data_IF_210821368582
#
_entry.id   IF_210821368582
#
_cell.length_a   1.000
_cell.length_b   1.000
_cell.length_c   1.000
_cell.angle_alpha   90.00
_cell.angle_beta   90.00
_cell.angle_gamma   90.00
#
_symmetry.space_group_name_H-M   'P 1'
#
loop_
_entity.id
_entity.type
_entity.pdbx_description
1 polymer ?
#
# COMPACT_ATOMS: atom_id res chain seq x y z
N UNK A 1 -37.53 -13.36 19.14
CA UNK A 1 -38.13 -12.25 19.02
C UNK A 1 -37.07 -11.16 19.27
N UNK A 2 -36.18 -10.81 19.93
CA UNK A 2 -35.43 -9.88 20.64
C UNK A 2 -33.88 -9.54 19.38
N UNK A 3 -33.80 -10.94 18.77
CA UNK A 3 -32.52 -10.84 17.65
C UNK A 3 -32.83 -10.26 16.66
N UNK A 4 -34.19 -10.36 16.90
CA UNK A 4 -34.59 -9.37 15.10
C UNK A 4 -35.46 -8.17 15.17
N UNK A 5 -35.76 -7.83 16.30
CA UNK A 5 -36.36 -6.24 16.90
C UNK A 5 -34.62 -5.82 17.11
N UNK A 6 -33.79 -6.19 17.68
CA UNK A 6 -32.08 -5.31 17.89
C UNK A 6 -31.54 -5.65 15.95
N UNK A 7 -31.76 -6.53 15.22
CA UNK A 7 -31.04 -6.82 13.75
C UNK A 7 -32.25 -5.35 13.51
N UNK A 8 -33.63 -5.12 13.00
CA UNK A 8 -34.29 -3.91 12.33
C UNK A 8 -33.59 -2.82 13.59
N UNK A 9 -33.11 -2.74 14.46
CA UNK A 9 -32.48 -1.23 15.11
C UNK A 9 -31.56 -0.96 14.53
N UNK A 10 -30.80 -1.79 14.27
CA UNK A 10 -29.37 -1.68 13.55
C UNK A 10 -29.46 -1.28 12.59
N UNK A 11 -30.83 -2.05 11.43
CA UNK A 11 -30.72 -1.65 10.03
C UNK A 11 -31.62 -0.40 10.06
N UNK A 12 -31.81 0.05 11.03
CA UNK A 12 -32.61 1.80 11.47
C UNK A 12 -31.44 3.09 11.29
N UNK A 13 -30.90 2.70 12.15
CA UNK A 13 -29.81 3.40 12.49
C UNK A 13 -28.66 3.64 11.04
N UNK A 14 -28.17 1.96 10.43
CA UNK A 14 -27.60 2.46 9.01
C UNK A 14 -28.36 3.52 8.19
N UNK A 15 -29.55 3.06 8.34
CA UNK A 15 -29.97 4.18 7.37
C UNK A 15 -30.17 5.15 7.26
N UNK A 16 -30.07 5.60 8.61
CA UNK A 16 -30.03 7.18 8.81
C UNK A 16 -28.49 7.68 8.70
N UNK A 17 -27.46 6.99 8.76
CA UNK A 17 -26.66 7.38 8.92
C UNK A 17 -26.31 6.89 7.58
N UNK A 18 -26.43 6.17 6.28
CA UNK A 18 -26.18 6.12 5.09
C UNK A 18 -27.18 7.58 4.60
N UNK A 19 -28.26 8.01 4.87
CA UNK A 19 -28.66 9.16 3.89
C UNK A 19 -27.84 10.42 4.62
N UNK A 20 -27.39 10.43 6.05
CA UNK A 20 -26.23 11.24 6.06
C UNK A 20 -25.10 11.71 4.93
N UNK A 21 -24.46 10.62 4.82
CA UNK A 21 -23.16 10.24 4.23
C UNK A 21 -23.49 10.51 2.31
N UNK A 22 -24.88 10.20 2.09
CA UNK A 22 -25.50 10.27 0.61
C UNK A 22 -25.51 11.75 0.62
N UNK A 23 -26.77 12.93 1.69
CA UNK A 23 -26.61 14.04 1.49
C UNK A 23 -25.32 14.75 1.45
N UNK A 24 -24.20 14.44 2.09
CA UNK A 24 -22.86 14.71 1.86
C UNK A 24 -22.31 14.31 0.36
N UNK A 25 -22.59 13.15 -0.17
CA UNK A 25 -21.94 12.56 -1.47
C UNK A 25 -23.21 13.85 -2.54
N UNK A 26 -24.20 13.66 -2.49
CA UNK A 26 -24.81 14.53 -3.44
C UNK A 26 -24.46 15.95 -3.42
N UNK A 27 -24.26 16.39 -2.39
CA UNK A 27 -23.61 18.16 -2.73
C UNK A 27 -22.61 18.42 -3.26
N UNK A 28 -21.48 17.16 -2.67
CA UNK A 28 -20.19 17.23 -3.62
C UNK A 28 -19.96 16.72 -4.67
N UNK A 29 -21.34 15.72 -5.85
CA UNK A 29 -21.23 15.39 -6.95
C UNK A 29 -22.01 17.04 -7.07
N UNK A 30 -22.73 17.52 -7.31
CA UNK A 30 -23.48 18.62 -7.78
C UNK A 30 -22.06 20.03 -7.80
N UNK A 31 -21.35 19.87 -7.07
CA UNK A 31 -20.14 21.07 -8.10
C UNK A 31 -18.63 20.48 -7.25
N UNK A 32 -18.61 19.29 -8.46
CA UNK A 32 -17.85 18.24 -8.27
C UNK A 32 -16.73 18.54 -8.56
N UNK A 33 -16.09 19.50 -9.67
CA UNK A 33 -15.06 20.18 -10.09
C UNK A 33 -14.46 21.69 -8.44
N UNK A 34 -14.62 21.75 -8.41
CA UNK A 34 -14.81 22.72 -6.72
C UNK A 34 -14.58 22.19 -5.35
N UNK A 35 -15.24 21.13 -5.31
CA UNK A 35 -15.30 19.56 -4.37
C UNK A 35 -13.86 18.93 -4.55
N UNK A 36 -13.28 18.68 -5.42
CA UNK A 36 -11.85 18.21 -6.07
C UNK A 36 -10.72 19.17 -5.87
N UNK A 37 -11.00 20.39 -5.98
CA UNK A 37 -10.12 21.66 -5.43
C UNK A 37 -9.80 21.80 -4.68
N UNK A 38 -10.86 21.13 -3.49
CA UNK A 38 -10.87 21.16 -2.07
C UNK A 38 -10.24 20.05 -1.69
N UNK A 39 -9.20 19.99 -1.05
CA UNK A 39 -9.04 18.35 -0.35
C UNK A 39 -9.71 18.00 0.87
N UNK A 40 -10.31 18.82 1.56
CA UNK A 40 -11.01 18.43 3.30
C UNK A 40 -12.30 17.94 2.18
N UNK A 41 -13.16 18.68 1.12
CA UNK A 41 -14.25 18.48 0.73
C UNK A 41 -14.21 16.95 -0.16
N UNK A 42 -12.72 17.18 -0.65
CA UNK A 42 -12.01 15.67 -1.49
C UNK A 42 -12.18 14.71 -0.21
N UNK A 43 -11.63 14.70 0.80
CA UNK A 43 -11.39 13.52 1.87
C UNK A 43 -13.13 13.63 2.37
N UNK A 44 -13.82 14.37 2.48
CA UNK A 44 -14.80 14.20 3.21
C UNK A 44 -16.16 13.85 2.32
N UNK A 45 -16.17 13.79 0.89
CA UNK A 45 -16.76 12.90 0.17
C UNK A 45 -16.11 11.73 0.01
N UNK A 46 -14.95 11.42 0.27
CA UNK A 46 -14.08 9.83 0.08
C UNK A 46 -14.68 8.95 1.45
N UNK A 47 -14.61 9.69 2.63
CA UNK A 47 -15.09 9.04 3.89
C UNK A 47 -16.65 8.76 3.95
N UNK A 48 -17.46 9.56 3.34
CA UNK A 48 -18.64 9.22 3.42
C UNK A 48 -19.01 7.97 2.09
N UNK A 49 -18.71 8.07 1.59
CA UNK A 49 -18.51 6.42 0.56
C UNK A 49 -18.16 5.46 0.95
N UNK A 50 -17.00 5.31 2.08
CA UNK A 50 -16.18 4.68 2.43
C UNK A 50 -17.41 3.73 4.03
N UNK A 51 -17.76 5.00 4.36
CA UNK A 51 -19.31 4.52 5.63
C UNK A 51 -19.83 3.79 5.29
N UNK A 52 -20.84 4.31 3.91
CA UNK A 52 -21.45 3.60 4.10
C UNK A 52 -21.34 2.43 2.67
N UNK A 53 -20.19 2.08 2.39
CA UNK A 53 -19.27 0.95 1.83
C UNK A 53 -19.18 -0.18 3.45
N UNK A 54 -18.65 0.33 4.53
CA UNK A 54 -18.51 -0.13 5.69
C UNK A 54 -19.57 -0.78 6.42
N UNK A 55 -20.70 -0.02 6.81
CA UNK A 55 -22.13 -0.28 7.26
C UNK A 55 -22.55 -1.10 6.39
N UNK A 56 -22.57 -1.85 5.25
CA UNK A 56 -23.45 -2.39 4.02
C UNK A 56 -22.62 -3.16 4.65
N UNK A 57 -21.46 -3.68 4.31
CA UNK A 57 -20.65 -4.71 4.52
C UNK A 57 -20.63 -5.47 6.06
N UNK A 58 -21.19 -4.52 6.95
CA UNK A 58 -21.16 -5.04 8.47
C UNK A 58 -22.66 -5.94 8.38
N UNK A 59 -23.76 -5.55 7.30
CA UNK A 59 -25.12 -6.07 7.53
C UNK A 59 -25.66 -6.77 6.24
N UNK A 60 -24.49 -6.91 5.47
CA UNK A 60 -24.67 -8.46 4.48
C UNK A 60 -25.29 -7.12 3.13
N UNK A 61 -25.09 -6.12 2.70
CA UNK A 61 -26.52 -5.60 1.99
C UNK A 61 -25.24 -5.43 0.66
N UNK A 62 -25.17 -6.37 0.10
CA UNK A 62 -24.71 -7.16 -1.37
C UNK A 62 -24.03 -5.76 -2.15
N UNK A 63 -25.80 -5.10 -2.41
CA UNK A 63 -25.67 -4.44 -3.36
C UNK A 63 -25.27 -2.91 -3.47
N UNK A 64 -25.60 -2.34 -2.04
CA UNK A 64 -24.95 -1.19 -1.73
C UNK A 64 -23.34 -1.08 -1.63
N UNK A 65 -22.82 -2.24 -0.74
CA UNK A 65 -21.88 -2.75 -0.31
C UNK A 65 -21.32 -2.78 -2.06
N UNK A 66 -21.29 -3.29 -3.08
CA UNK A 66 -20.93 -3.40 -4.39
C UNK A 66 -21.18 -2.00 -4.76
N UNK A 67 -21.85 -1.03 -4.96
CA UNK A 67 -21.89 0.18 -5.75
C UNK A 67 -21.10 1.40 -4.88
N UNK A 68 -21.50 1.12 -3.66
CA UNK A 68 -20.72 1.95 -2.29
C UNK A 68 -19.17 1.54 -2.57
N UNK A 69 -18.74 0.85 -3.16
CA UNK A 69 -16.89 0.18 -3.52
C UNK A 69 -16.74 1.27 -4.60
N UNK A 70 -17.59 0.89 -5.82
CA UNK A 70 -17.52 2.13 -7.22
C UNK A 70 -17.24 3.14 -6.58
N UNK A 71 -18.50 4.03 -5.92
CA UNK A 71 -17.92 5.19 -5.39
C UNK A 71 -16.57 5.66 -5.15
N UNK A 72 -16.49 5.00 -3.80
CA UNK A 72 -15.28 5.20 -3.35
C UNK A 72 -14.06 4.48 -4.08
N UNK A 73 -13.86 3.82 -5.01
CA UNK A 73 -12.79 3.76 -6.13
C UNK A 73 -12.70 4.87 -6.91
N UNK A 74 -13.91 5.64 -7.54
CA UNK A 74 -13.84 6.85 -8.38
C UNK A 74 -13.41 7.85 -7.63
N UNK A 75 -14.07 8.12 -6.13
CA UNK A 75 -13.65 9.14 -5.27
C UNK A 75 -11.99 9.49 -5.08
N UNK A 76 -11.16 8.23 -4.81
CA UNK A 76 -10.01 7.96 -4.89
C UNK A 76 -9.26 8.20 -6.03
N UNK A 77 -9.47 7.80 -7.11
CA UNK A 77 -8.93 7.62 -8.47
C UNK A 77 -9.05 9.32 -8.57
N UNK A 78 -9.83 10.45 -8.39
CA UNK A 78 -10.23 11.69 -8.63
C UNK A 78 -9.04 12.00 -7.66
N UNK A 79 -8.90 11.62 -6.21
CA UNK A 79 -8.15 12.59 -5.25
C UNK A 79 -7.02 11.96 -5.62
N UNK A 80 -6.20 11.25 -6.14
CA UNK A 80 -4.56 10.43 -6.57
C UNK A 80 -4.41 11.11 -7.80
N UNK A 81 -5.44 11.73 -9.21
CA UNK A 81 -5.21 11.97 -9.95
C UNK A 81 -5.81 13.21 -10.10
N UNK A 82 -5.83 14.72 -9.56
CA UNK A 82 -6.62 15.88 -9.96
C UNK A 82 -6.87 15.87 -11.58
N UNK A 83 -7.85 15.94 -12.06
CA UNK A 83 -8.17 16.40 -13.43
C UNK A 83 -9.12 17.43 -13.75
N UNK A 84 -9.10 17.95 -14.74
CA UNK A 84 -10.40 18.86 -15.16
C UNK A 84 -11.59 17.74 -14.85
N UNK A 85 -12.84 18.17 -14.41
CA UNK A 85 -14.02 17.28 -14.61
C UNK A 85 -14.76 17.91 -15.77
N UNK A 86 -15.21 17.22 -16.41
CA UNK A 86 -16.43 17.01 -17.71
C UNK A 86 -17.97 17.37 -16.94
N UNK A 87 -18.71 17.52 -18.00
CA UNK A 87 -19.82 17.40 -17.85
C UNK A 87 -20.58 15.64 -17.61
N UNK A 88 -20.09 14.70 -18.59
CA UNK A 88 -20.17 13.68 -18.76
C UNK A 88 -19.38 12.84 -17.27
N UNK A 89 -17.86 12.94 -16.52
CA UNK A 89 -18.16 12.79 -15.24
C UNK A 89 -19.09 12.82 -14.52
N UNK A 90 -19.59 14.53 -14.63
CA UNK A 90 -20.99 15.21 -13.53
C UNK A 90 -21.87 14.04 -13.53
N UNK A 91 -22.51 13.52 -14.61
CA UNK A 91 -23.31 13.13 -15.05
C UNK A 91 -23.36 11.52 -14.68
N UNK A 92 -22.40 11.10 -15.04
CA UNK A 92 -22.05 9.17 -15.13
C UNK A 92 -22.36 9.18 -13.48
N UNK A 93 -21.85 10.31 -12.67
CA UNK A 93 -21.52 9.93 -10.80
C UNK A 93 -22.62 10.09 -10.59
N UNK A 94 -23.71 11.22 -10.92
CA UNK A 94 -24.84 11.47 -10.50
C UNK A 94 -25.92 10.46 -10.31
N UNK A 95 -25.94 9.91 -11.91
CA UNK A 95 -26.61 8.42 -12.31
C UNK A 95 -25.93 7.22 -11.60
N UNK A 96 -25.13 6.93 -11.05
CA UNK A 96 -24.57 6.23 -10.16
C UNK A 96 -24.87 6.11 -8.53
N UNK A 97 -24.75 7.26 -8.27
CA UNK A 97 -25.38 7.75 -7.00
C UNK A 97 -27.02 7.66 -6.96
N UNK A 98 -27.70 7.93 -7.83
CA UNK A 98 -29.17 7.69 -7.77
C UNK A 98 -29.47 6.31 -7.63
N UNK A 99 -29.07 5.22 -8.28
CA UNK A 99 -29.12 4.09 -8.11
C UNK A 99 -28.26 3.42 -6.33
N UNK A 100 -27.37 4.49 -5.88
CA UNK A 100 -27.31 3.76 -4.59
C UNK A 100 -28.42 4.60 -3.69
N UNK A 101 -28.44 6.17 -3.69
CA UNK A 101 -30.07 6.31 -3.28
C UNK A 101 -31.05 5.56 -3.07
N UNK A 102 -31.64 5.25 -4.39
CA UNK A 102 -32.98 4.12 -4.75
C UNK A 102 -32.25 2.92 -3.86
N UNK A 103 -31.16 2.15 -3.73
CA UNK A 103 -31.17 1.00 -3.06
C UNK A 103 -31.35 1.03 -1.47
N UNK A 104 -30.77 2.61 -0.84
CA UNK A 104 -31.23 3.21 0.64
C UNK A 104 -32.32 3.10 1.20
N UNK A 105 -33.15 4.08 -0.26
CA UNK A 105 -34.82 4.29 -0.35
C UNK A 105 -35.27 3.08 0.01
N UNK A 106 -34.76 1.84 -0.61
CA UNK A 106 -35.78 0.69 -0.92
C UNK A 106 -35.46 -0.41 0.44
N UNK A 107 -34.81 -0.06 1.29
CA UNK A 107 -34.28 -0.56 2.83
C UNK A 107 -35.14 -0.17 3.35
N UNK A 108 -36.04 0.73 3.09
CA UNK A 108 -37.10 1.73 4.15
C UNK A 108 -38.61 1.00 3.47
N UNK A 109 -38.56 0.01 2.74
CA UNK A 109 -39.42 -0.57 2.40
C UNK A 109 -40.26 -1.75 3.33
N UNK A 110 -41.41 -2.01 3.81
CA UNK A 110 -41.77 -3.08 4.74
C UNK A 110 -40.86 -4.19 5.09
N UNK A 111 -40.68 -4.57 3.21
CA UNK A 111 -40.00 -5.67 3.00
C UNK A 111 -38.85 -5.66 3.19
N UNK A 112 -37.83 -4.08 3.40
CA UNK A 112 -36.27 -4.36 3.31
C UNK A 112 -36.01 -4.47 1.72
N UNK A 113 -34.67 -4.51 1.53
CA UNK A 113 -34.44 -4.48 -0.30
C UNK A 113 -34.10 -5.73 -0.74
N UNK A 114 -35.42 -6.19 -1.65
CA UNK A 114 -35.73 -7.57 -1.99
C UNK A 114 -34.13 -7.83 -2.70
N UNK A 115 -33.69 -9.13 -3.03
CA UNK A 115 -32.76 -10.02 -3.64
C UNK A 115 -32.64 -8.84 -5.25
N UNK A 116 -33.55 -9.31 -6.10
CA UNK A 116 -34.47 -9.04 -7.36
C UNK A 116 -33.83 -7.59 -7.23
N UNK A 117 -34.51 -6.35 -6.36
CA UNK A 117 -34.58 -4.96 -6.57
C UNK A 117 -32.67 -4.40 -7.03
N UNK A 118 -32.43 -5.29 -5.78
CA UNK A 118 -30.66 -4.95 -5.36
C UNK A 118 -29.87 -5.63 -6.32
N UNK A 119 -30.24 -6.57 -7.38
CA UNK A 119 -29.74 -7.06 -8.55
C UNK A 119 -30.06 -6.41 -9.83
N UNK A 120 -31.01 -5.82 -9.86
CA UNK A 120 -31.85 -5.04 -10.90
C UNK A 120 -31.09 -3.95 -10.58
N UNK A 121 -30.92 -2.81 -10.07
CA UNK A 121 -30.25 -1.63 -9.66
C UNK A 121 -28.67 -2.04 -9.80
N UNK A 122 -28.18 -3.05 -9.67
CA UNK A 122 -26.42 -3.40 -10.20
C UNK A 122 -26.61 -3.48 -11.61
N UNK A 123 -27.52 -4.31 -12.09
CA UNK A 123 -27.45 -4.54 -13.75
C UNK A 123 -27.70 -3.05 -13.85
N UNK A 124 -28.06 -2.11 -13.87
CA UNK A 124 -28.36 -0.73 -14.18
C UNK A 124 -26.92 0.37 -14.05
N UNK A 125 -26.79 -0.22 -12.36
CA UNK A 125 -25.20 1.11 -12.48
C UNK A 125 -23.83 0.39 -12.80
N UNK A 126 -23.57 -0.90 -12.59
CA UNK A 126 -22.42 -1.43 -13.43
C UNK A 126 -22.21 -0.73 -14.54
N UNK A 127 -23.01 -0.91 -15.63
CA UNK A 127 -22.47 -0.34 -17.17
C UNK A 127 -21.72 1.19 -17.11
N UNK A 128 -22.72 2.03 -15.57
CA UNK A 128 -22.52 3.03 -15.86
C UNK A 128 -21.49 3.91 -15.21
N UNK A 129 -20.72 2.96 -14.02
CA UNK A 129 -19.23 2.69 -13.45
C UNK A 129 -18.32 2.13 -14.58
N UNK A 130 -18.72 1.41 -15.43
CA UNK A 130 -17.61 1.11 -16.11
C UNK A 130 -17.72 2.00 -17.07
N UNK A 131 -18.26 2.60 -17.87
CA UNK A 131 -18.47 4.33 -18.25
C UNK A 131 -17.92 5.20 -18.14
N UNK A 132 -17.70 5.42 -16.33
CA UNK A 132 -17.01 6.59 -15.96
C UNK A 132 -15.33 6.32 -15.58
N UNK A 133 -15.72 4.91 -15.51
CA UNK A 133 -13.92 4.28 -15.38
C UNK A 133 -13.81 4.34 -16.69
N UNK A 134 -13.92 4.05 -17.62
CA UNK A 134 -13.23 4.52 -18.91
C UNK A 134 -12.92 6.09 -19.80
N UNK A 135 -13.87 6.86 -19.29
CA UNK A 135 -13.79 7.90 -19.39
C UNK A 135 -12.96 8.64 -18.43
N UNK A 136 -12.72 8.40 -17.30
CA UNK A 136 -11.81 9.04 -15.78
C UNK A 136 -10.25 8.56 -16.72
N UNK A 137 -10.24 7.42 -16.79
CA UNK A 137 -8.95 6.86 -17.61
C UNK A 137 -7.95 7.81 -19.13
N UNK A 138 -9.25 7.94 -19.61
CA UNK A 138 -9.00 8.66 -20.70
C UNK A 138 -8.54 10.19 -20.39
N UNK A 139 -8.95 10.72 -19.58
CA UNK A 139 -8.78 12.11 -18.93
C UNK A 139 -7.76 12.18 -18.75
N UNK A 140 -7.28 11.13 -17.82
CA UNK A 140 -5.86 11.28 -16.81
C UNK A 140 -4.72 10.67 -17.75
N UNK A 141 -5.20 10.00 -19.13
CA UNK A 141 -4.32 9.89 -19.59
C UNK A 141 -3.62 10.98 -20.91
N UNK A 142 -4.95 11.73 -21.19
CA UNK A 142 -4.85 12.61 -21.76
C UNK A 142 -4.25 13.81 -21.09
N UNK A 143 -4.43 14.26 -19.93
CA UNK A 143 -3.81 15.30 -19.11
C UNK A 143 -1.95 14.81 -18.48
N UNK A 144 -1.73 13.55 -18.98
CA UNK A 144 -0.30 12.98 -18.68
C UNK A 144 0.05 12.99 -20.27
N UNK A 145 -0.33 12.51 -21.45
CA UNK A 145 0.36 13.03 -22.72
C UNK A 145 0.18 14.49 -23.04
N UNK A 146 -0.74 15.62 -22.48
CA UNK A 146 -0.26 16.82 -22.66
C UNK A 146 0.89 17.00 -21.63
N UNK A 147 0.64 16.68 -20.27
CA UNK A 147 1.90 17.12 -19.93
C UNK A 147 2.99 16.84 -20.46
N UNK A 148 2.95 15.65 -21.00
CA UNK A 148 4.59 14.84 -21.60
C UNK A 148 5.26 15.92 -22.65
N UNK A 149 4.02 16.30 -23.98
CA UNK A 149 4.00 17.32 -24.73
C UNK A 149 5.11 18.64 -24.04
N UNK A 150 4.27 19.50 -23.01
CA UNK A 150 4.38 20.71 -22.87
C UNK A 150 5.61 20.44 -21.75
N UNK A 151 5.78 19.01 -20.97
CA UNK A 151 7.47 19.10 -20.29
C UNK A 151 7.55 17.41 -20.60
N UNK A 152 8.98 17.95 -21.60
CA UNK A 152 9.54 16.34 -21.73
C UNK A 152 10.50 16.04 -20.75
N UNK A 153 11.17 16.91 -19.77
CA UNK A 153 11.91 16.07 -18.74
C UNK A 153 10.78 15.64 -17.64
N UNK A 154 9.45 16.05 -17.70
CA UNK A 154 8.32 15.25 -16.53
C UNK A 154 8.53 13.88 -17.38
N UNK A 155 8.31 13.92 -18.52
CA UNK A 155 8.40 12.53 -19.25
C UNK A 155 9.32 11.54 -18.93
N UNK A 156 10.63 12.21 -19.16
CA UNK A 156 11.93 11.27 -19.42
C UNK A 156 11.82 10.95 -17.60
N UNK A 157 11.39 11.70 -16.65
CA UNK A 157 11.49 11.05 -15.08
C UNK A 157 10.50 9.99 -15.09
N UNK A 158 9.55 10.38 -15.67
CA UNK A 158 8.09 9.03 -15.23
C UNK A 158 8.78 7.58 -16.26
N UNK A 159 9.18 7.55 -17.50
CA UNK A 159 10.05 6.73 -18.01
C UNK A 159 11.21 6.13 -17.40
N UNK A 160 12.06 6.10 -16.53
CA UNK A 160 13.21 6.56 -15.31
C UNK A 160 12.44 5.87 -14.48
N UNK A 161 11.63 6.40 -13.75
CA UNK A 161 10.85 5.55 -12.39
C UNK A 161 10.43 4.57 -13.13
N UNK A 162 9.86 4.15 -14.04
CA UNK A 162 9.11 2.70 -14.77
C UNK A 162 10.33 1.56 -14.43
N UNK A 163 11.47 2.36 -15.18
CA UNK A 163 12.87 1.00 -15.27
C UNK A 163 13.39 0.94 -14.25
N UNK A 164 13.44 1.70 -13.34
CA UNK A 164 13.48 1.28 -11.77
C UNK A 164 12.57 0.53 -11.24
N UNK A 165 11.18 1.04 -11.07
CA UNK A 165 10.67 -0.08 -10.95
C UNK A 165 10.64 -1.21 -11.05
N UNK A 166 10.87 -1.41 -12.56
CA UNK A 166 11.20 -3.04 -13.20
C UNK A 166 12.28 -4.15 -12.91
N UNK A 167 13.27 -3.08 -12.53
CA UNK A 167 14.63 -3.54 -12.21
C UNK A 167 14.82 -3.99 -10.41
N UNK A 168 13.82 -3.30 -9.42
CA UNK A 168 13.44 -3.67 -8.26
C UNK A 168 12.70 -4.90 -7.73
N UNK A 169 11.48 -5.36 -8.61
CA UNK A 169 10.78 -6.49 -9.25
C UNK A 169 11.69 -7.67 -9.54
N UNK A 170 12.94 -7.17 -10.20
CA UNK A 170 13.65 -8.30 -10.78
C UNK A 170 14.79 -9.28 -9.51
N UNK A 171 14.53 -9.08 -8.21
CA UNK A 171 14.77 -9.59 -6.99
C UNK A 171 16.59 -8.70 -7.07
N UNK A 172 17.18 -8.54 -5.71
CA UNK A 172 18.11 -8.10 -5.38
C UNK A 172 19.56 -8.42 -5.58
N UNK A 173 19.90 -7.71 -6.74
CA UNK A 173 21.63 -8.33 -7.49
C UNK A 173 22.37 -7.55 -7.56
N UNK A 174 23.86 -7.27 -7.38
CA UNK A 174 24.93 -6.24 -7.76
C UNK A 174 24.73 -5.48 -9.61
N UNK A 175 24.14 -6.44 -10.32
CA UNK A 175 23.58 -5.62 -11.74
C UNK A 175 22.52 -4.96 -11.91
N UNK A 176 21.35 -5.18 -10.90
CA UNK A 176 20.66 -4.46 -11.08
C UNK A 176 20.60 -3.02 -9.81
N UNK A 177 21.38 -3.55 -9.18
CA UNK A 177 21.90 -1.79 -8.27
C UNK A 177 22.40 -1.22 -8.80
N UNK A 178 23.73 -1.90 -9.86
CA UNK A 178 24.57 -0.84 -10.63
C UNK A 178 23.32 -0.24 -11.75
N UNK A 179 22.41 -0.92 -12.35
CA UNK A 179 21.70 -0.14 -13.39
C UNK A 179 20.42 0.62 -12.72
N UNK A 180 20.57 0.11 -11.57
CA UNK A 180 20.02 1.75 -10.93
C UNK A 180 19.99 2.83 -10.59
N UNK A 181 21.84 2.52 -9.80
CA UNK A 181 22.53 3.73 -10.23
C UNK A 181 22.81 4.22 -11.10
N UNK A 182 23.18 3.98 -12.48
CA UNK A 182 23.11 4.52 -13.71
C UNK A 182 21.91 5.18 -13.91
N UNK A 183 20.60 4.76 -13.75
CA UNK A 183 19.53 5.67 -14.19
C UNK A 183 19.24 6.94 -13.07
N UNK A 184 19.99 6.78 -11.99
CA UNK A 184 20.01 7.94 -11.02
C UNK A 184 20.72 9.35 -11.73
N UNK A 185 21.85 8.48 -12.35
CA UNK A 185 23.02 9.19 -13.00
C UNK A 185 22.11 9.89 -14.27
N UNK A 186 20.97 9.19 -15.15
CA UNK A 186 20.76 9.55 -16.16
C UNK A 186 19.55 10.66 -15.66
N UNK A 187 19.04 10.83 -14.66
CA UNK A 187 18.25 12.34 -13.93
C UNK A 187 19.32 13.30 -13.47
N UNK A 188 20.26 12.86 -13.56
CA UNK A 188 21.73 14.24 -13.07
C UNK A 188 21.67 15.22 -14.14
N UNK A 189 21.36 14.71 -15.67
CA UNK A 189 21.41 15.50 -17.23
C UNK A 189 19.86 16.24 -16.59
N UNK A 190 19.22 16.17 -15.99
CA UNK A 190 17.66 17.14 -16.38
C UNK A 190 17.91 18.54 -15.57
N UNK A 191 18.77 18.82 -14.40
CA UNK A 191 19.54 19.82 -14.00
C UNK A 191 21.13 19.73 -13.64
N UNK A 192 22.50 20.01 -14.04
CA UNK A 192 23.64 19.93 -13.52
C UNK A 192 23.87 21.12 -13.06
N UNK A 193 22.98 21.95 -12.35
CA UNK A 193 23.49 23.27 -11.88
C UNK A 193 22.86 23.40 -10.44
N UNK A 194 22.12 22.68 -10.22
CA UNK A 194 21.01 22.64 -8.84
C UNK A 194 21.64 21.54 -7.70
N UNK A 195 22.82 22.33 -6.90
CA UNK A 195 23.00 21.21 -5.79
C UNK A 195 21.88 20.80 -5.06
N UNK A 196 20.80 21.01 -4.75
CA UNK A 196 19.92 20.48 -4.02
C UNK A 196 19.18 18.94 -4.49
N UNK A 197 19.22 19.18 -5.75
CA UNK A 197 19.03 18.21 -6.69
C UNK A 197 19.81 17.11 -6.77
N UNK A 198 21.15 17.64 -7.08
CA UNK A 198 22.62 16.48 -7.09
C UNK A 198 22.82 15.67 -5.81
N UNK A 199 22.54 16.38 -5.13
CA UNK A 199 22.82 15.58 -3.54
C UNK A 199 21.42 14.97 -3.41
N UNK A 200 20.15 14.93 -3.90
CA UNK A 200 19.40 13.69 -3.51
C UNK A 200 19.35 12.71 -4.47
N UNK A 201 20.14 13.24 -5.62
CA UNK A 201 20.51 11.83 -6.58
C UNK A 201 21.76 11.22 -5.87
N UNK A 202 22.61 12.18 -5.55
CA UNK A 202 23.46 11.02 -4.75
C UNK A 202 23.29 10.00 -3.42
N UNK A 203 21.99 10.43 -2.61
CA UNK A 203 21.80 10.02 -1.39
C UNK A 203 21.79 9.01 -2.01
N UNK A 204 20.36 8.94 -2.95
CA UNK A 204 19.49 7.80 -3.28
C UNK A 204 20.73 6.71 -3.94
N UNK A 205 21.82 7.10 -4.89
CA UNK A 205 22.53 6.36 -5.63
C UNK A 205 23.44 5.39 -4.43
N UNK A 206 23.83 6.60 -3.54
CA UNK A 206 24.38 5.54 -1.90
C UNK A 206 23.74 4.74 -1.16
N UNK A 207 22.09 4.85 -1.22
CA UNK A 207 20.87 3.99 -0.75
C UNK A 207 21.38 2.60 -1.49
N UNK A 208 20.89 3.06 -2.81
CA UNK A 208 20.77 1.83 -3.67
C UNK A 208 22.55 0.64 -3.66
N UNK A 209 23.37 1.30 -3.32
CA UNK A 209 24.90 1.06 -3.41
C UNK A 209 24.70 0.41 -1.75
N UNK A 210 24.14 1.04 -0.81
CA UNK A 210 24.18 -0.32 0.78
C UNK A 210 24.10 -1.74 0.40
N UNK A 211 24.56 -2.67 0.55
CA UNK A 211 24.17 -3.81 0.56
C UNK A 211 23.32 -4.34 1.77
N UNK A 212 23.06 -3.58 2.39
CA UNK A 212 22.40 -4.20 3.80
C UNK A 212 20.90 -3.68 3.28
N UNK A 213 20.54 -2.40 2.35
CA UNK A 213 19.27 -1.95 2.26
C UNK A 213 18.49 -3.22 1.02
N UNK A 214 17.74 -3.79 1.69
CA UNK A 214 16.90 -4.59 0.46
C UNK A 214 16.61 -3.93 -0.35
N UNK A 215 15.98 -4.59 -1.55
CA UNK A 215 15.00 -4.22 -2.82
C UNK A 215 13.70 -3.67 -2.06
N UNK A 216 13.26 -4.36 -1.08
CA UNK A 216 11.87 -4.18 -0.66
C UNK A 216 11.85 -3.12 0.44
N UNK A 217 12.80 -2.64 1.26
CA UNK A 217 13.00 -0.92 1.59
C UNK A 217 13.39 -0.49 0.85
N UNK A 218 14.22 -0.51 -0.08
CA UNK A 218 14.36 0.86 -1.02
C UNK A 218 13.55 1.33 -1.99
N UNK A 219 12.82 0.66 -2.46
CA UNK A 219 11.59 0.45 -3.65
C UNK A 219 10.57 1.53 -3.48
N UNK A 220 10.10 1.46 -2.90
CA UNK A 220 8.77 2.78 -1.94
C UNK A 220 9.85 3.72 -1.52
N UNK A 221 10.81 3.46 -0.96
CA UNK A 221 11.72 5.12 -0.50
C UNK A 221 11.91 5.81 -1.43
N UNK A 222 13.09 4.86 -2.94
CA UNK A 222 13.76 5.68 -4.02
C UNK A 222 12.99 6.60 -4.72
N UNK A 223 11.84 5.65 -5.09
CA UNK A 223 10.82 5.81 -6.02
C UNK A 223 9.85 7.04 -5.36
N UNK A 224 9.84 7.01 -4.73
CA UNK A 224 9.02 8.73 -3.79
C UNK A 224 9.51 9.67 -3.91
N UNK A 225 10.76 9.20 -3.55
CA UNK A 225 11.76 10.76 -3.40
C UNK A 225 12.44 11.07 -4.54
N UNK A 226 12.49 10.58 -5.40
CA UNK A 226 13.14 10.46 -6.68
C UNK A 226 11.87 11.48 -7.50
N UNK A 227 10.45 11.07 -7.36
CA UNK A 227 9.51 11.74 -8.08
C UNK A 227 9.24 12.75 -7.36
N UNK A 228 9.10 12.95 -6.36
CA UNK A 228 9.05 14.45 -5.16
C UNK A 228 9.85 15.33 -5.79
N UNK A 229 11.25 15.11 -5.68
CA UNK A 229 12.56 15.91 -5.95
C UNK A 229 12.36 16.33 -7.86
N UNK A 230 11.87 15.69 -8.41
CA UNK A 230 11.63 15.75 -9.98
C UNK A 230 10.32 16.62 -9.89
N UNK A 231 9.45 16.51 -9.31
CA UNK A 231 8.38 17.54 -9.34
C UNK A 231 8.72 18.90 -9.28
N UNK A 232 9.68 19.10 -7.74
CA UNK A 232 9.73 20.17 -7.19
C UNK A 232 10.98 21.04 -8.08
N UNK A 233 11.67 20.26 -9.02
CA UNK A 233 12.83 20.74 -9.82
C UNK A 233 12.21 21.04 -11.08
N UNK A 234 11.02 20.22 -11.94
CA UNK A 234 10.17 20.58 -12.83
C UNK A 234 9.46 22.05 -12.56
N UNK A 235 8.85 22.18 -10.92
CA UNK A 235 7.95 23.27 -10.81
C UNK A 235 9.03 24.52 -10.51
N UNK A 236 10.41 24.60 -10.53
CA UNK A 236 11.42 25.56 -10.28
C UNK A 236 11.22 26.07 -8.99
N UNK A 237 11.38 24.54 -8.42
CA UNK A 237 10.96 25.34 -6.57
C UNK A 237 12.65 24.24 -6.46
N UNK A 238 13.37 24.41 -6.69
CA UNK A 238 14.74 23.44 -6.77
C UNK A 238 15.37 23.62 -5.15
N UNK A 239 15.13 24.93 -4.63
CA UNK A 239 15.94 24.97 -3.17
C UNK A 239 14.97 24.17 -2.02
N UNK A 240 13.81 23.49 -2.40
CA UNK A 240 13.38 22.83 -1.55
C UNK A 240 13.68 21.64 -1.38
N UNK A 241 14.44 21.16 -2.51
CA UNK A 241 14.81 19.42 -2.72
C UNK A 241 15.80 18.90 -1.43
N UNK A 242 15.45 18.48 -0.55
CA UNK A 242 15.73 17.66 0.80
C UNK A 242 15.80 16.55 0.79
N UNK A 243 17.01 15.54 0.84
CA UNK A 243 17.12 14.04 1.17
C UNK A 243 16.16 14.31 2.41
N UNK A 244 15.28 13.22 2.35
CA UNK A 244 14.18 12.90 3.54
C UNK A 244 14.75 11.70 4.52
N UNK A 245 14.10 12.18 5.92
CA UNK A 245 14.78 11.44 6.70
C UNK A 245 14.58 9.43 7.13
N UNK A 246 13.73 9.16 6.17
CA UNK A 246 14.02 7.99 5.54
C UNK A 246 15.00 7.30 4.44
N UNK A 247 14.82 8.54 3.60
CA UNK A 247 16.13 8.21 2.52
C UNK A 247 17.60 8.33 3.87
N UNK A 248 17.61 8.96 4.46
CA UNK A 248 18.97 9.17 5.52
C UNK A 248 19.32 7.95 6.46
N UNK A 249 18.25 7.33 6.83
CA UNK A 249 18.17 6.05 7.30
C UNK A 249 18.51 4.64 6.47
N UNK A 250 19.04 4.90 5.13
CA UNK A 250 19.18 4.32 4.54
C UNK A 250 20.65 4.02 4.20
N UNK A 251 21.08 4.97 4.02
CA UNK A 251 22.53 5.06 3.58
C UNK A 251 23.60 4.59 4.08
N UNK A 252 24.47 4.29 3.68
CA UNK A 252 25.64 3.40 4.52
C UNK A 252 26.27 4.36 5.91
N UNK A 253 26.31 3.77 7.10
CA UNK A 253 26.76 4.42 7.83
C UNK A 253 27.91 4.94 7.55
N UNK A 254 28.04 6.58 8.28
CA UNK A 254 29.29 7.43 8.12
C UNK A 254 30.77 6.88 8.91
N UNK A 255 31.25 6.25 8.32
CA UNK A 255 32.47 6.28 8.31
C UNK A 255 33.31 7.52 8.01
N UNK A 256 34.33 8.13 9.35
CA UNK A 256 35.22 9.43 8.72
C UNK A 256 36.22 9.25 7.44
N UNK A 257 36.82 10.41 7.26
CA UNK A 257 37.61 9.88 5.98
C UNK A 257 39.25 9.11 6.28
N UNK A 258 39.44 7.97 6.10
CA UNK A 258 40.21 7.73 6.71
C UNK A 258 41.44 7.70 5.47
N UNK A 259 42.63 8.51 5.84
CA UNK A 259 43.87 8.80 4.96
C UNK A 259 44.62 7.29 4.44
N UNK A 260 45.27 7.71 3.45
CA UNK A 260 46.41 7.06 3.08
C UNK A 260 47.13 6.84 3.82
N UNK A 261 47.82 5.62 4.03
CA UNK A 261 48.84 4.75 3.92
C UNK A 261 48.78 3.33 3.54
N UNK A 262 49.73 3.39 2.52
CA UNK A 262 50.03 2.29 1.59
C UNK A 262 51.61 1.90 2.91
N UNK A 263 51.87 0.93 2.99
CA UNK A 263 52.61 0.09 2.98
C UNK A 263 53.24 -1.17 2.96
N UNK A 264 53.92 -1.90 2.42
CA UNK A 264 54.25 -3.85 1.98
C UNK A 264 55.01 -3.79 2.86
N UNK A 265 54.75 -5.64 3.75
CA UNK A 265 55.39 -6.48 3.70
C UNK A 265 55.08 -7.49 4.51
N UNK A 266 55.56 -8.76 3.78
CA UNK A 266 55.57 -10.25 3.94
C UNK A 266 56.14 -10.90 5.00
N UNK A 267 55.98 -11.74 6.06
CA UNK A 267 56.74 -12.79 6.12
C UNK A 267 56.06 -13.99 6.83
N UNK A 268 55.84 -15.13 6.30
CA UNK A 268 55.52 -16.61 7.50
C UNK A 268 56.27 -16.91 8.44
N UNK A 269 55.56 -17.82 9.49
CA UNK A 269 55.75 -18.86 10.24
C UNK A 269 54.77 -19.39 11.20
N UNK A 270 54.47 -20.76 10.70
CA UNK A 270 54.26 -21.39 11.98
C UNK A 270 55.42 -22.29 12.57
N UNK A 271 55.05 -23.41 13.76
CA UNK A 271 54.31 -24.40 14.19
C UNK A 271 54.50 -24.48 15.41
N UNK A 272 53.25 -25.51 15.68
CA UNK A 272 53.00 -27.01 16.71
C UNK A 272 53.42 -26.85 18.08
N UNK A 273 52.55 -27.75 18.60
CA UNK A 273 52.76 -28.52 19.82
C UNK A 273 51.58 -28.56 20.53
N UNK A 274 51.06 -29.83 21.16
CA UNK A 274 50.61 -29.80 22.81
C UNK A 274 51.56 -30.87 22.99
N UNK A 275 51.36 -31.31 24.11
CA UNK A 275 50.55 -32.22 24.90
C UNK A 275 50.17 -32.10 26.62
N UNK A 276 49.25 -33.03 27.07
CA UNK A 276 48.82 -34.85 27.41
C UNK A 276 48.26 -34.96 28.02
N UNK A 277 46.95 -36.05 27.84
CA UNK A 277 46.19 -37.45 28.07
C UNK A 277 46.09 -37.25 29.34
N UNK A 278 44.79 -37.37 30.36
CA UNK A 278 44.58 -39.05 31.04
C UNK A 278 43.15 -39.06 31.04
N UNK A 279 43.16 -40.18 30.71
CA UNK A 279 42.43 -41.65 30.88
C UNK A 279 41.82 -41.68 32.11
N UNK A 280 40.70 -42.40 32.78
CA UNK A 280 40.12 -44.09 32.44
C UNK A 280 39.25 -44.27 32.04
N UNK A 281 38.68 -45.28 31.83
CA UNK A 281 37.55 -46.27 31.47
C UNK A 281 36.26 -45.96 31.76
N UNK A 282 35.20 -46.64 31.19
CA UNK A 282 34.81 -47.67 30.91
C UNK A 282 33.36 -49.16 31.22
N UNK A 283 32.64 -49.38 30.83
CA UNK A 283 32.19 -50.69 30.47
C UNK A 283 30.70 -50.81 30.13
N UNK A 284 30.00 -51.84 29.24
CA UNK A 284 28.92 -51.51 28.28
C UNK A 284 28.07 -51.87 28.43
N UNK A 285 26.81 -51.73 28.13
CA UNK A 285 26.23 -52.92 27.52
C UNK A 285 24.91 -52.67 26.33
N UNK A 286 24.14 -53.18 25.59
CA UNK A 286 23.86 -53.04 24.44
C UNK A 286 22.18 -53.61 24.71
N UNK A 287 21.40 -53.59 24.08
CA UNK A 287 19.76 -52.66 23.38
C UNK A 287 19.00 -52.77 23.21
N UNK A 288 17.91 -51.67 23.39
CA UNK A 288 16.68 -52.30 23.21
C UNK A 288 15.56 -50.59 22.51
N UNK A 289 14.68 -51.18 22.16
CA UNK A 289 13.58 -50.62 21.48
C UNK A 289 12.94 -49.12 22.32
N UNK A 290 12.29 -48.30 21.46
CA UNK A 290 11.01 -47.40 21.93
C UNK A 290 11.68 -45.76 22.24
N UNK A 291 11.15 -44.98 21.55
CA UNK A 291 11.08 -43.75 21.97
C UNK A 291 9.78 -43.26 20.99
N UNK A 292 8.86 -43.15 21.40
CA UNK A 292 7.45 -41.95 21.23
C UNK A 292 7.86 -41.23 20.88
N UNK A 293 7.78 -40.31 19.50
CA UNK A 293 8.39 -38.56 19.13
C UNK A 293 7.27 -37.70 19.96
N UNK A 294 8.29 -36.76 20.49
CA UNK A 294 7.95 -35.72 21.45
C UNK A 294 7.59 -34.73 20.21
N UNK A 295 6.22 -34.41 20.61
CA UNK A 295 5.47 -33.25 20.15
C UNK A 295 6.08 -32.30 20.87
N UNK A 296 7.29 -30.91 20.05
CA UNK A 296 7.51 -29.92 20.91
C UNK A 296 6.62 -28.89 20.69
N UNK A 297 6.33 -28.61 21.93
CA UNK A 297 4.73 -27.65 23.13
C UNK A 297 5.46 -26.43 22.98
N UNK A 298 5.08 -25.47 21.40
CA UNK A 298 5.06 -24.61 20.81
C UNK A 298 4.71 -23.56 22.54
N UNK A 299 5.53 -22.70 22.75
CA UNK A 299 4.40 -21.74 23.64
C UNK A 299 4.78 -20.34 23.22
N UNK A 300 3.28 -19.33 23.13
CA UNK A 300 3.26 -18.03 22.65
C UNK A 300 2.90 -17.33 24.16
N UNK A 301 3.39 -16.09 23.66
CA UNK A 301 3.11 -14.99 25.04
C UNK A 301 2.05 -14.28 23.71
N UNK A 302 1.47 -13.51 23.95
CA UNK A 302 -0.02 -12.99 23.00
C UNK A 302 -0.20 -11.40 23.97
N UNK A 303 0.30 -10.34 23.36
CA UNK A 303 0.09 -8.92 23.69
C UNK A 303 -0.85 -8.61 23.87
N UNK A 304 -1.44 -7.77 24.71
CA UNK A 304 -2.65 -7.30 24.90
C UNK A 304 -3.08 -6.47 23.78
N UNK A 305 -2.75 -5.77 23.03
CA UNK A 305 -3.28 -4.64 21.72
C UNK A 305 -2.99 -6.02 20.36
N UNK A 306 -4.21 -5.61 19.61
CA UNK A 306 -4.34 -6.21 18.73
C UNK A 306 -3.63 -6.09 17.47
N UNK A 307 -2.24 -5.70 17.24
CA UNK A 307 -1.48 -5.78 16.02
C UNK A 307 -0.17 -6.54 17.06
N UNK A 308 -0.23 -6.14 18.16
CA UNK A 308 1.32 -7.02 18.71
C UNK A 308 0.68 -8.31 18.32
N UNK A 309 -1.32 -8.70 18.96
CA UNK A 309 -1.37 -10.01 18.86
C UNK A 309 -1.07 -10.86 17.65
N UNK A 310 -1.62 -9.81 16.41
CA UNK A 310 -1.57 -10.48 15.00
C UNK A 310 -0.30 -10.67 15.02
N UNK A 311 0.69 -9.99 15.27
CA UNK A 311 1.96 -10.20 14.77
C UNK A 311 2.71 -11.25 15.38
N UNK A 312 2.76 -11.39 16.85
CA UNK A 312 3.25 -12.99 17.48
C UNK A 312 2.50 -14.34 17.13
N UNK A 313 1.17 -13.99 16.75
CA UNK A 313 0.64 -15.10 15.95
C UNK A 313 1.14 -15.46 14.25
N UNK A 314 1.32 -14.08 13.63
CA UNK A 314 1.81 -14.82 12.20
C UNK A 314 3.11 -15.00 12.06
N UNK A 315 4.04 -14.92 13.00
CA UNK A 315 5.49 -14.75 13.16
C UNK A 315 5.94 -16.58 13.10
N UNK A 316 4.79 -17.35 13.96
CA UNK A 316 5.29 -18.59 14.68
C UNK A 316 4.15 -19.22 13.53
N UNK A 317 3.28 -18.88 13.30
CA UNK A 317 1.85 -19.57 12.46
C UNK A 317 1.77 -19.51 10.89
N UNK A 318 1.38 -20.32 9.96
CA UNK A 318 1.13 -19.69 8.72
C UNK A 318 -0.42 -19.47 8.47
N UNK A 319 -0.88 -18.74 7.78
CA UNK A 319 -2.09 -18.63 7.72
C UNK A 319 -3.44 -18.98 7.47
N UNK A 320 -2.87 -20.06 6.95
CA UNK A 320 -3.47 -21.60 6.86
C UNK A 320 -4.00 -22.24 7.93
N UNK A 321 -2.96 -22.43 9.28
CA UNK A 321 -2.95 -22.91 10.81
C UNK A 321 -3.78 -21.90 11.27
N UNK A 322 -3.87 -20.44 11.28
CA UNK A 322 -4.44 -19.72 12.21
C UNK A 322 -5.79 -19.42 11.59
N UNK A 323 -6.28 -20.05 10.30
CA UNK A 323 -7.66 -19.95 10.11
C UNK A 323 -8.23 -21.37 11.00
N UNK A 324 -7.46 -22.05 10.89
CA UNK A 324 -7.63 -23.33 11.46
C UNK A 324 -8.04 -23.56 12.88
N UNK A 325 -7.11 -22.01 13.98
CA UNK A 325 -7.49 -22.39 14.79
C UNK A 325 -8.34 -21.63 15.44
N UNK A 326 -9.00 -20.74 14.63
CA UNK A 326 -9.60 -19.57 14.99
C UNK A 326 -11.28 -20.88 14.55
N UNK A 327 -11.87 -21.51 12.95
CA UNK A 327 -12.71 -22.36 13.22
C UNK A 327 -12.87 -23.61 14.50
N UNK A 328 -11.72 -23.88 15.12
CA UNK A 328 -11.92 -24.69 16.36
C UNK A 328 -11.98 -23.91 17.22
N UNK A 329 -11.45 -22.73 17.99
CA UNK A 329 -12.09 -21.75 18.86
C UNK A 329 -13.32 -21.45 18.64
N UNK A 330 -14.21 -20.80 17.45
CA UNK A 330 -15.17 -20.67 17.19
C UNK A 330 -16.60 -21.67 17.17
N UNK A 331 -15.84 -23.18 17.07
CA UNK A 331 -16.38 -24.23 17.05
C UNK A 331 -16.78 -24.68 18.67
N UNK A 332 -15.55 -24.28 19.29
CA UNK A 332 -15.61 -24.79 21.06
C UNK A 332 -15.91 -23.54 22.23
N UNK A 333 -16.65 -22.40 21.29
CA UNK A 333 -17.61 -21.14 22.17
C UNK A 333 -19.02 -21.50 21.57
N UNK A 334 -19.55 -22.20 21.20
CA UNK A 334 -21.22 -22.56 20.65
C UNK A 334 -21.32 -23.32 21.38
#
# INVERSE_FOLDING_TARGET
MQATEQHQQILRFFIEEAKEHLNTIEKGLLNLQATLDDVEETNCLFRAAHSVKGGAAMLGLDSILKTGHYLEDYFKLLKDNPIKIDRKVEDLFLRGFDEMKGLVEALQSPFGLRAEDGEQSLARSVPIFKELGHHLNTLISGKKAASAVVNPAAAQVSTILKMMLQLFKQGDNPKARQQLMALCGKLAVLDKKSQPWIVVLQANQRAIANPKASFAMLAPVVIKELKLASDLLIAGRSTEIVPSTNLKKLLPGTAAPAQSAAKVATRVTTPQAAPTATRVEAIETRPSNSAVGLATRRQITIPGDPKGAARSLLDQFSKAELIQIAEFLMKAIQ
#
